data_IF_256404288695
#
_entry.id   IF_256404288695
#
_cell.length_a   1.000
_cell.length_b   1.000
_cell.length_c   1.000
_cell.angle_alpha   90.00
_cell.angle_beta   90.00
_cell.angle_gamma   90.00
#
_symmetry.space_group_name_H-M   'P 1'
#
loop_
_entity.id
_entity.type
_entity.pdbx_description
1 polymer ?
#
# COMPACT_ATOMS: atom_id res chain seq x y z
N UNK A 1 21.07 5.89 -3.12
CA UNK A 1 20.29 7.20 -3.30
C UNK A 1 18.88 7.08 -2.68
N UNK A 2 18.42 8.19 -1.69
CA UNK A 2 17.20 7.82 -1.43
C UNK A 2 16.12 8.48 -1.86
N UNK A 3 15.09 8.42 -2.31
CA UNK A 3 14.00 9.01 -3.32
C UNK A 3 13.12 9.01 -1.86
N UNK A 4 12.23 10.36 -2.53
CA UNK A 4 10.59 10.24 -1.56
C UNK A 4 9.68 10.03 -2.07
N UNK A 5 8.89 9.39 -1.54
CA UNK A 5 7.96 8.31 -2.05
C UNK A 5 6.63 9.87 -1.88
N UNK A 6 5.79 9.96 -2.81
CA UNK A 6 4.77 10.95 -3.02
C UNK A 6 3.44 10.18 -2.96
N UNK A 7 2.42 10.03 -2.19
CA UNK A 7 1.08 9.73 -2.38
C UNK A 7 0.04 10.35 -3.09
N UNK A 8 -0.60 10.07 -4.31
CA UNK A 8 -1.48 10.72 -4.62
C UNK A 8 -2.71 11.33 -3.26
N UNK A 9 -3.35 11.67 -3.41
CA UNK A 9 -4.53 11.94 -3.03
C UNK A 9 -5.45 10.85 -3.14
N UNK A 10 -5.45 10.47 -4.25
CA UNK A 10 -6.61 8.99 -4.74
C UNK A 10 -6.22 7.91 -3.85
N UNK A 11 -4.76 7.50 -3.85
CA UNK A 11 -4.40 6.74 -3.16
C UNK A 11 -4.28 6.08 -2.16
N UNK A 12 -4.76 7.31 -0.89
CA UNK A 12 -5.24 6.53 0.40
C UNK A 12 -6.87 6.68 0.72
N UNK A 13 -7.70 7.16 -0.31
CA UNK A 13 -8.87 6.61 -0.52
C UNK A 13 -8.72 5.01 -1.14
N UNK A 14 -8.64 4.78 -2.04
CA UNK A 14 -7.88 3.42 -2.89
C UNK A 14 -7.44 2.57 -1.56
N UNK A 15 -6.61 3.04 -0.67
CA UNK A 15 -5.92 1.73 0.69
C UNK A 15 -6.67 1.69 1.58
N UNK A 16 -8.16 2.86 1.89
CA UNK A 16 -9.18 2.62 2.60
C UNK A 16 -10.31 1.85 2.21
N UNK A 17 -10.19 1.76 0.43
CA UNK A 17 -11.33 1.14 -0.28
C UNK A 17 -11.12 -0.37 0.10
N UNK A 18 -9.61 -0.85 -0.42
CA UNK A 18 -9.19 -1.91 -0.31
C UNK A 18 -9.28 -2.81 0.77
N UNK A 19 -9.10 -2.10 2.47
CA UNK A 19 -8.87 -2.12 3.60
C UNK A 19 -11.00 -2.84 4.08
N UNK A 20 -11.47 -1.89 3.50
CA UNK A 20 -13.05 -2.11 4.01
C UNK A 20 -13.48 -3.63 2.72
N UNK A 21 -13.15 -3.05 1.82
CA UNK A 21 -13.60 -4.38 0.93
C UNK A 21 -12.40 -5.65 1.60
N UNK A 22 -11.60 -6.06 1.66
CA UNK A 22 -10.93 -7.35 2.63
C UNK A 22 -11.73 -7.89 3.94
N UNK A 23 -12.30 -6.22 4.14
CA UNK A 23 -11.90 -6.77 5.70
C UNK A 23 -13.91 -7.37 5.76
N UNK A 24 -14.20 -6.93 5.27
CA UNK A 24 -16.14 -7.49 4.67
C UNK A 24 -15.90 -9.21 4.89
N UNK A 25 -14.67 -9.28 3.48
CA UNK A 25 -14.67 -10.40 3.39
C UNK A 25 -14.02 -11.84 4.19
N UNK A 26 -13.01 -11.19 4.50
CA UNK A 26 -11.68 -12.11 5.16
C UNK A 26 -11.29 -11.38 6.85
N UNK A 27 -12.47 -10.57 7.23
CA UNK A 27 -12.10 -9.67 8.35
C UNK A 27 -10.73 -8.99 8.39
N UNK A 28 -11.16 -7.66 9.88
CA UNK A 28 -10.07 -6.95 9.98
C UNK A 28 -8.57 -6.95 9.67
N UNK A 29 -8.82 -7.99 10.66
CA UNK A 29 -7.06 -8.59 10.95
C UNK A 29 -6.52 -8.70 9.17
N UNK A 30 -6.88 -9.66 8.70
CA UNK A 30 -6.43 -10.41 7.50
C UNK A 30 -6.47 -8.87 6.32
N UNK A 31 -7.20 -8.15 6.17
CA UNK A 31 -7.51 -6.36 5.71
C UNK A 31 -6.48 -5.73 6.40
N UNK A 32 -5.90 -5.71 7.57
CA UNK A 32 -5.03 -4.59 8.59
C UNK A 32 -3.48 -5.05 7.50
N UNK A 33 -2.99 -6.75 7.92
CA UNK A 33 -1.62 -7.07 7.54
C UNK A 33 -1.80 -6.94 5.67
N UNK A 34 -2.92 -7.28 5.10
CA UNK A 34 -2.49 -7.12 3.82
C UNK A 34 -2.16 -5.42 2.66
N UNK A 35 -3.01 -4.23 3.89
CA UNK A 35 -2.55 -3.21 3.49
C UNK A 35 -1.17 -2.54 3.98
N UNK A 36 -0.90 -3.36 5.34
CA UNK A 36 0.33 -2.72 5.62
C UNK A 36 1.43 -3.37 4.95
N UNK A 37 1.06 -4.79 3.92
CA UNK A 37 2.63 -5.05 3.18
C UNK A 37 2.20 -4.12 1.94
N UNK A 38 1.03 -3.60 1.44
CA UNK A 38 1.51 -2.90 0.44
C UNK A 38 2.02 -1.24 0.65
N UNK A 39 1.68 -0.81 1.74
CA UNK A 39 2.68 0.06 2.51
C UNK A 39 3.53 0.35 2.56
N UNK A 40 4.26 -0.76 2.89
CA UNK A 40 5.86 -1.13 2.86
C UNK A 40 6.34 -1.63 1.85
N UNK A 41 5.93 -2.10 1.08
CA UNK A 41 5.90 -2.04 -0.42
C UNK A 41 6.28 -0.77 -1.68
N UNK A 42 5.38 -0.09 -0.77
CA UNK A 42 5.34 1.37 -1.76
C UNK A 42 6.88 2.08 -1.01
N UNK A 43 6.82 2.62 0.40
CA UNK A 43 7.79 2.71 1.07
C UNK A 43 9.35 2.13 0.95
N UNK A 44 9.41 1.32 0.09
CA UNK A 44 10.53 0.67 -0.21
C UNK A 44 10.86 0.84 -1.74
N UNK A 45 10.27 1.78 -2.56
CA UNK A 45 10.54 1.84 -3.46
C UNK A 45 11.08 3.85 -3.64
N UNK A 46 11.57 3.78 -2.37
CA UNK A 46 12.40 5.50 -2.21
C UNK A 46 13.78 4.78 -1.81
N UNK A 47 13.70 3.53 -1.79
CA UNK A 47 15.55 3.10 -1.64
C UNK A 47 15.33 2.51 -2.87
N UNK A 48 14.97 1.97 -3.43
CA UNK A 48 14.47 0.70 -5.22
C UNK A 48 13.69 1.05 -5.75
N UNK A 49 13.41 2.52 -6.54
CA UNK A 49 12.79 2.54 -7.59
C UNK A 49 11.88 1.25 -8.72
N UNK A 50 13.35 1.13 -9.24
CA UNK A 50 13.32 -0.26 -10.30
C UNK A 50 12.77 -1.10 -10.11
N UNK A 51 12.29 -1.50 -8.81
CA UNK A 51 11.72 -2.77 -7.99
C UNK A 51 10.04 -2.97 -8.73
N UNK A 52 9.53 -1.98 -9.11
CA UNK A 52 8.24 -1.88 -10.04
C UNK A 52 8.22 -2.64 -11.17
N UNK A 53 7.68 -3.83 -12.01
CA UNK A 53 7.98 -4.03 -12.83
C UNK A 53 6.42 -2.90 -14.08
N UNK A 54 7.55 -2.34 -14.95
CA UNK A 54 6.67 -1.33 -15.30
C UNK A 54 6.35 -1.49 -16.40
#
# INVERSE_FOLDING_TARGET
MAYRVIYHPKTEAELDKLYADIAVEAGTRIAADFVEGVITFIEALGTFPERGTG
#
